data_IF_615854111027
#
_entry.id   IF_615854111027
#
_cell.length_a   1.000
_cell.length_b   1.000
_cell.length_c   1.000
_cell.angle_alpha   90.00
_cell.angle_beta   90.00
_cell.angle_gamma   90.00
#
_symmetry.space_group_name_H-M   'P 1'
#
loop_
_entity.id
_entity.type
_entity.pdbx_description
1 polymer ?
#
# COMPACT_ATOMS: atom_id res chain seq x y z
N UNK A 1 0.74 5.71 10.73
CA UNK A 1 1.71 4.68 11.38
C UNK A 1 2.60 5.41 12.87
N UNK A 2 3.71 5.67 12.69
CA UNK A 2 3.99 6.63 13.90
C UNK A 2 3.39 7.01 15.19
N UNK A 3 2.39 8.24 14.52
CA UNK A 3 1.39 8.62 15.55
C UNK A 3 0.93 7.48 16.40
N UNK A 4 0.11 6.55 15.56
CA UNK A 4 -0.62 5.63 16.00
C UNK A 4 0.18 4.39 17.39
N UNK A 5 1.06 4.37 16.48
CA UNK A 5 2.05 3.43 17.95
C UNK A 5 2.14 4.39 19.63
N UNK A 6 2.44 5.54 19.28
CA UNK A 6 2.10 6.32 20.72
C UNK A 6 0.70 5.98 21.23
N UNK A 7 -0.37 5.83 20.44
CA UNK A 7 -1.28 5.99 21.12
C UNK A 7 -1.57 4.04 21.50
N UNK A 8 -1.43 3.35 20.83
CA UNK A 8 -0.27 1.57 21.09
C UNK A 8 0.24 1.49 22.75
N UNK A 9 1.12 2.37 22.59
CA UNK A 9 1.86 1.86 23.62
C UNK A 9 1.24 2.86 25.07
N UNK A 10 0.01 3.73 24.69
CA UNK A 10 -0.51 4.36 26.00
C UNK A 10 -1.35 3.48 26.36
N UNK A 11 -1.84 2.07 25.42
CA UNK A 11 -3.29 1.94 26.04
C UNK A 11 -2.90 -0.21 25.83
N UNK A 12 -1.64 -0.30 25.71
CA UNK A 12 -1.00 -1.78 25.93
C UNK A 12 0.59 -1.25 25.59
N UNK A 13 1.20 -1.09 27.02
CA UNK A 13 2.47 -1.24 26.63
C UNK A 13 3.61 -2.42 25.88
N UNK A 14 3.08 -3.79 26.58
CA UNK A 14 3.95 -4.75 25.55
C UNK A 14 3.86 -4.64 24.11
N UNK A 15 2.26 -4.72 24.25
CA UNK A 15 2.24 -4.92 22.20
C UNK A 15 2.91 -3.27 21.48
N UNK A 16 2.46 -2.21 22.41
CA UNK A 16 3.45 -1.21 21.92
C UNK A 16 5.05 -1.22 21.67
N UNK A 17 5.42 -1.65 22.88
CA UNK A 17 6.99 -1.56 22.84
C UNK A 17 7.52 -2.95 22.02
N UNK A 18 6.51 -3.99 21.82
CA UNK A 18 7.11 -4.99 20.76
C UNK A 18 6.85 -5.09 19.28
N UNK A 19 5.90 -4.04 19.37
CA UNK A 19 5.61 -3.25 17.52
C UNK A 19 6.57 -2.15 17.69
N UNK A 20 7.32 -1.57 18.44
CA UNK A 20 8.38 -0.59 17.98
C UNK A 20 9.69 -0.69 17.81
N UNK A 21 10.01 -2.30 18.35
CA UNK A 21 10.71 -3.27 18.53
C UNK A 21 11.54 -3.84 17.58
N UNK A 22 10.83 -4.83 16.86
CA UNK A 22 10.15 -5.07 15.41
C UNK A 22 10.71 -4.36 14.23
N UNK A 23 9.64 -3.15 14.50
CA UNK A 23 10.13 -1.78 13.67
C UNK A 23 11.23 -1.35 13.39
N UNK A 24 12.00 -1.27 14.46
CA UNK A 24 13.17 -0.92 14.52
C UNK A 24 14.49 -1.66 14.35
N UNK A 25 14.20 -2.77 14.65
CA UNK A 25 14.78 -4.21 14.55
C UNK A 25 14.92 -4.33 12.96
N UNK A 26 13.53 -4.27 12.01
CA UNK A 26 13.70 -4.25 10.76
C UNK A 26 13.97 -2.86 9.86
N UNK A 27 14.34 -1.82 10.37
CA UNK A 27 14.50 -0.87 9.39
C UNK A 27 16.51 -0.53 9.80
N UNK A 28 16.75 -1.03 10.78
CA UNK A 28 17.79 -1.58 11.23
C UNK A 28 18.42 -2.63 9.85
N UNK A 29 18.22 -3.81 10.24
CA UNK A 29 18.63 -4.76 9.57
C UNK A 29 18.55 -4.31 7.97
N UNK A 30 17.64 -4.02 7.85
CA UNK A 30 17.67 -3.29 6.03
C UNK A 30 18.55 -2.27 6.25
N UNK A 31 18.87 -1.22 7.05
CA UNK A 31 19.97 -0.30 6.58
C UNK A 31 21.07 -0.65 6.69
N UNK A 32 20.98 -1.71 7.60
CA UNK A 32 22.72 -2.14 7.29
C UNK A 32 23.32 -3.28 5.62
N UNK A 33 22.28 -3.19 4.85
CA UNK A 33 22.68 -3.44 3.47
C UNK A 33 22.69 -2.56 2.98
N UNK A 34 24.25 -2.70 1.95
CA UNK A 34 24.99 -1.88 1.49
C UNK A 34 24.51 -1.38 0.37
N UNK A 35 23.11 -2.36 -0.13
CA UNK A 35 22.68 -1.91 -1.42
C UNK A 35 20.73 -1.55 -0.98
N UNK A 36 21.25 -1.10 0.27
CA UNK A 36 19.61 -1.03 0.80
C UNK A 36 18.82 -0.30 -0.08
N UNK A 37 19.10 0.82 -1.04
CA UNK A 37 18.74 1.83 -1.79
C UNK A 37 19.01 1.35 -3.31
N UNK A 38 19.97 0.38 -3.65
CA UNK A 38 19.98 -0.21 -4.94
C UNK A 38 19.09 -1.34 -4.94
N UNK A 39 18.43 -1.25 -6.85
CA UNK A 39 17.49 -1.83 -7.11
C UNK A 39 16.53 -2.15 -7.17
N UNK A 40 15.88 -2.18 -9.02
CA UNK A 40 14.72 -1.81 -9.11
C UNK A 40 13.67 -2.78 -9.05
N UNK A 41 12.75 -3.04 -8.08
CA UNK A 41 11.66 -4.15 -7.81
C UNK A 41 11.87 -4.86 -6.29
N UNK A 42 12.87 -4.81 -6.46
CA UNK A 42 13.50 -5.78 -5.09
C UNK A 42 13.44 -4.86 -3.55
N UNK A 43 14.24 -3.98 -3.57
CA UNK A 43 14.42 -2.94 -2.66
C UNK A 43 13.30 -2.84 -1.79
N UNK A 44 12.59 -2.28 -2.53
CA UNK A 44 10.76 -1.44 -1.97
C UNK A 44 10.10 -3.04 -1.59
N UNK A 45 10.48 -3.76 -2.08
CA UNK A 45 9.49 -4.91 -1.14
C UNK A 45 9.67 -5.28 -0.15
N UNK A 46 11.07 -5.38 0.78
CA UNK A 46 11.92 -5.39 2.03
C UNK A 46 10.57 -4.96 3.10
N UNK A 47 10.04 -3.68 2.81
CA UNK A 47 8.72 -3.30 4.08
C UNK A 47 7.70 -4.07 3.66
N UNK A 48 7.45 -4.65 2.64
CA UNK A 48 5.59 -4.81 2.96
C UNK A 48 5.50 -6.35 3.85
N UNK A 49 6.49 -7.08 4.27
CA UNK A 49 6.75 -8.01 5.17
C UNK A 49 5.92 -7.02 6.97
N UNK A 50 6.32 -5.71 6.81
CA UNK A 50 6.00 -4.87 8.31
C UNK A 50 4.53 -4.06 7.79
N UNK A 51 3.65 -4.59 6.67
CA UNK A 51 2.05 -4.08 6.67
C UNK A 51 1.37 -4.55 8.00
N UNK A 52 1.87 -5.56 8.53
CA UNK A 52 0.97 -6.08 10.05
C UNK A 52 1.58 -4.74 10.69
N UNK A 53 2.68 -4.55 11.14
CA UNK A 53 3.21 -3.65 11.99
C UNK A 53 2.35 -1.87 11.95
N UNK A 54 2.61 -1.83 10.62
CA UNK A 54 1.93 -0.59 10.11
C UNK A 54 -0.06 -0.76 10.54
N UNK A 55 -0.23 -1.96 9.83
CA UNK A 55 -1.68 -1.84 10.26
C UNK A 55 -2.08 -2.04 11.92
N UNK A 56 -1.17 -2.08 12.57
CA UNK A 56 -1.79 -2.43 14.04
C UNK A 56 -1.65 -1.02 14.57
N UNK A 57 -0.48 -0.43 14.54
CA UNK A 57 -0.35 0.92 14.52
C UNK A 57 -1.35 1.99 13.96
N UNK A 58 -1.86 1.96 13.11
CA UNK A 58 -3.01 2.49 12.41
C UNK A 58 -4.41 1.76 12.66
N UNK A 59 -4.53 1.09 13.00
CA UNK A 59 -5.81 0.65 13.76
C UNK A 59 -5.78 1.04 15.32
N UNK A 60 -4.99 0.85 15.92
CA UNK A 60 -4.89 1.70 17.27
C UNK A 60 -4.98 3.64 17.37
N UNK A 61 -4.69 3.78 15.91
CA UNK A 61 -4.53 5.74 15.53
C UNK A 61 -5.99 5.96 15.37
N UNK A 62 -7.05 4.74 14.52
CA UNK A 62 -8.09 5.26 14.12
C UNK A 62 -9.16 4.83 15.42
N UNK A 63 -8.65 3.78 16.18
CA UNK A 63 -9.89 3.69 17.48
C UNK A 63 -9.38 4.52 18.59
N UNK A 64 -8.47 5.78 18.47
CA UNK A 64 -8.48 6.89 19.42
C UNK A 64 -9.58 7.31 19.65
N UNK A 65 -10.52 7.73 20.59
CA UNK A 65 -11.57 8.57 20.76
C UNK A 65 -11.90 9.88 20.11
N UNK A 66 -10.88 10.42 19.88
CA UNK A 66 -10.59 11.82 18.55
C UNK A 66 -11.11 10.95 17.51
N UNK A 67 -10.61 9.97 16.77
CA UNK A 67 -10.97 9.39 14.98
C UNK A 67 -12.02 8.79 15.12
N UNK A 68 -12.54 7.81 16.35
CA UNK A 68 -13.14 6.50 16.50
C UNK A 68 -14.67 7.93 15.95
N UNK A 69 -15.01 8.87 15.31
CA UNK A 69 -16.00 9.55 15.30
C UNK A 69 -16.26 9.66 13.27
N UNK A 70 -14.89 9.31 12.94
CA UNK A 70 -14.58 9.54 11.24
C UNK A 70 -14.57 8.21 10.91
N UNK A 71 -14.41 7.15 11.87
CA UNK A 71 -14.29 5.92 11.33
C UNK A 71 -14.87 5.24 9.92
N UNK A 72 -15.78 5.75 9.77
CA UNK A 72 -16.29 5.27 8.49
C UNK A 72 -16.34 5.82 7.18
N UNK A 73 -15.63 7.64 7.32
CA UNK A 73 -14.75 8.04 6.58
C UNK A 73 -13.54 7.46 5.87
N UNK A 74 -12.58 7.30 7.19
CA UNK A 74 -11.32 6.35 7.36
C UNK A 74 -11.72 5.17 6.25
N UNK A 75 -12.93 4.49 6.31
CA UNK A 75 -12.61 2.64 5.67
C UNK A 75 -12.95 3.08 4.35
N UNK A 76 -14.15 4.23 4.19
CA UNK A 76 -14.22 4.48 2.72
C UNK A 76 -12.90 5.18 2.23
N UNK A 77 -12.21 5.82 2.56
CA UNK A 77 -10.83 6.57 1.96
C UNK A 77 -10.01 5.05 1.96
N UNK A 78 -9.56 4.49 3.05
CA UNK A 78 -8.99 2.93 2.57
C UNK A 78 -9.26 1.64 1.79
N UNK A 79 -11.43 1.61 1.34
CA UNK A 79 -11.48 1.28 0.56
C UNK A 79 -11.32 1.89 -1.33
N UNK A 80 -10.93 3.04 -0.98
CA UNK A 80 -10.82 3.97 -2.33
C UNK A 80 -9.28 3.57 -2.55
N UNK A 81 -8.67 3.64 -1.92
CA UNK A 81 -7.07 3.49 -1.72
C UNK A 81 -6.75 2.25 -2.26
N UNK A 82 -7.44 1.16 -1.61
CA UNK A 82 -6.99 -0.33 -2.09
C UNK A 82 -7.25 -0.72 -3.27
N UNK A 83 -8.96 -0.22 -3.83
CA UNK A 83 -9.55 -0.26 -5.11
C UNK A 83 -8.54 0.46 -6.01
N UNK A 84 -8.07 1.54 -5.75
CA UNK A 84 -6.78 2.28 -7.06
C UNK A 84 -5.75 1.59 -6.98
N UNK A 85 -5.33 1.52 -5.69
CA UNK A 85 -3.81 -0.23 -5.71
C UNK A 85 -3.95 -1.29 -6.54
N UNK A 86 -5.20 -1.87 -6.51
CA UNK A 86 -5.87 -3.22 -7.20
C UNK A 86 -5.97 -2.86 -8.56
N UNK A 87 -6.50 -2.03 -9.14
CA UNK A 87 -6.64 -1.26 -10.49
C UNK A 87 -5.50 -1.06 -11.09
N UNK A 88 -4.42 -0.36 -10.27
CA UNK A 88 -2.85 0.31 -10.57
C UNK A 88 -2.05 -1.11 -10.77
N UNK A 89 -2.20 -2.54 -9.80
CA UNK A 89 -1.24 -3.71 -10.02
C UNK A 89 -2.07 -4.53 -11.53
N UNK A 90 -2.89 -4.20 -11.41
CA UNK A 90 -4.15 -5.03 -12.37
C UNK A 90 -3.77 -4.50 -13.87
N UNK A 91 -3.86 -3.09 -14.10
CA UNK A 91 -3.25 -2.12 -15.68
C UNK A 91 -1.40 -2.86 -15.46
N UNK A 92 -0.90 -2.74 -14.82
CA UNK A 92 0.53 -2.97 -14.69
C UNK A 92 0.50 -4.11 -15.13
N UNK A 93 0.12 -5.49 -14.64
CA UNK A 93 0.33 -6.64 -14.80
C UNK A 93 -0.18 -7.10 -16.38
N UNK A 94 -1.55 -5.91 -17.24
CA UNK A 94 -2.69 -6.44 -18.27
C UNK A 94 -0.51 -5.79 -19.69
N UNK A 95 -0.59 -4.79 -18.80
CA UNK A 95 0.63 -3.84 -20.02
C UNK A 95 1.52 -5.28 -20.24
N UNK A 96 2.94 -5.70 -18.68
CA UNK A 96 3.46 -6.29 -19.35
C UNK A 96 3.26 -7.86 -20.04
N UNK A 97 2.16 -8.55 -19.75
CA UNK A 97 1.49 -9.39 -20.42
C UNK A 97 1.22 -9.40 -21.65
N UNK A 98 0.32 -8.29 -22.12
CA UNK A 98 0.30 -8.52 -23.66
C UNK A 98 1.67 -7.39 -24.25
N UNK A 99 2.50 -7.08 -23.83
CA UNK A 99 3.75 -6.37 -24.09
C UNK A 99 3.24 -5.29 -25.13
N UNK A 100 2.12 -4.49 -24.44
CA UNK A 100 1.87 -3.31 -24.44
C UNK A 100 0.82 -3.25 -26.08
N UNK A 101 0.46 -4.30 -26.29
CA UNK A 101 -0.86 -4.57 -27.19
C UNK A 101 -2.14 -3.78 -27.10
N UNK A 102 -2.48 -4.40 -25.59
CA UNK A 102 -3.94 -4.10 -24.95
C UNK A 102 -3.92 -2.81 -24.24
N UNK A 103 -2.86 -2.71 -23.97
CA UNK A 103 -2.63 -1.10 -22.46
C UNK A 103 -1.28 -1.17 -22.59
N UNK A 104 -0.80 0.41 -23.20
CA UNK A 104 0.43 0.41 -23.10
C UNK A 104 1.37 1.05 -21.60
N UNK A 105 2.19 0.88 -21.52
CA UNK A 105 2.63 1.11 -20.45
C UNK A 105 2.72 2.48 -19.63
N UNK A 106 2.70 2.79 -18.31
CA UNK A 106 2.56 4.34 -18.10
C UNK A 106 3.00 4.89 -17.67
N UNK A 107 3.42 5.63 -19.05
CA UNK A 107 4.64 6.95 -18.43
C UNK A 107 4.03 7.91 -18.25
N UNK A 108 3.18 8.65 -17.97
CA UNK A 108 2.52 9.49 -17.73
C UNK A 108 1.89 9.48 -16.12
N UNK A 109 1.97 10.54 -15.27
CA UNK A 109 1.13 10.40 -13.70
C UNK A 109 -0.33 10.46 -13.97
N UNK A 110 -1.17 11.14 -15.42
CA UNK A 110 -2.47 10.98 -15.72
C UNK A 110 -2.87 9.43 -15.73
N UNK A 111 -2.10 8.96 -16.40
CA UNK A 111 -2.36 7.40 -16.93
C UNK A 111 -2.01 6.60 -15.46
N UNK A 112 -1.65 6.59 -14.33
CA UNK A 112 -1.03 6.17 -13.12
C UNK A 112 -2.26 6.36 -12.60
N UNK A 113 -2.51 7.75 -12.50
CA UNK A 113 -3.41 7.97 -11.31
C UNK A 113 -5.25 7.94 -11.67
N UNK A 114 -5.44 8.22 -12.91
CA UNK A 114 -6.44 8.07 -13.22
C UNK A 114 -7.26 7.28 -14.42
N UNK A 115 -6.41 7.16 -15.43
CA UNK A 115 -6.59 5.98 -16.48
C UNK A 115 -6.73 4.38 -16.03
N UNK A 116 -6.51 4.15 -14.72
CA UNK A 116 -6.56 2.97 -13.80
C UNK A 116 -8.02 2.64 -13.39
N UNK A 117 -9.06 3.72 -13.62
CA UNK A 117 -10.43 3.65 -13.56
C UNK A 117 -11.17 3.26 -14.56
N UNK A 118 -10.91 3.65 -15.95
CA UNK A 118 -11.17 2.88 -17.15
C UNK A 118 -11.06 1.64 -17.45
N UNK A 119 -9.72 1.04 -16.91
CA UNK A 119 -9.43 -0.43 -17.27
C UNK A 119 -10.26 -0.96 -17.34
N UNK A 120 -11.10 -1.53 -16.48
CA UNK A 120 -12.46 -2.43 -16.35
C UNK A 120 -13.57 -2.61 -17.87
N UNK A 121 -13.63 -1.65 -18.31
CA UNK A 121 -14.06 -1.24 -19.59
C UNK A 121 -13.52 -1.25 -20.65
N UNK A 122 -12.00 -0.79 -20.28
CA UNK A 122 -10.95 -1.17 -21.99
C UNK A 122 -10.95 -3.10 -21.87
N UNK A 123 -10.97 -3.45 -20.89
CA UNK A 123 -10.90 -5.14 -21.08
C UNK A 123 -11.90 -5.95 -21.50
N UNK A 124 -13.38 -5.70 -20.96
CA UNK A 124 -14.53 -5.98 -21.22
C UNK A 124 -14.53 -5.74 -22.84
N UNK A 125 -14.37 -4.59 -23.14
CA UNK A 125 -14.93 -4.03 -24.89
C UNK A 125 -13.82 -4.78 -25.89
N UNK A 126 -12.57 -5.62 -24.78
CA UNK A 126 -11.57 -5.96 -25.97
C UNK A 126 -11.58 -7.51 -25.99
N UNK A 127 -12.71 -8.02 -25.10
CA UNK A 127 -12.94 -9.52 -25.37
C UNK A 127 -14.03 -9.54 -26.07
N UNK A 128 -14.94 -8.38 -26.40
CA UNK A 128 -15.95 -8.68 -27.36
C UNK A 128 -15.47 -8.66 -28.90
N UNK A 129 -14.38 -8.35 -29.31
CA UNK A 129 -13.69 -8.19 -30.32
C UNK A 129 -12.64 -9.45 -31.31
N UNK A 130 -12.69 -10.18 -30.24
CA UNK A 130 -12.08 -11.80 -30.60
C UNK A 130 -12.91 -12.83 -30.30
#
# INVERSE_FOLDING_TARGET
AVGGLFWLIKRDRLLGWGTLAVLLTAVYVNAAVVDWWGGEAFGARRFVSYTVFFTVGLGALVSSWRWAQWSGTFRIIAACVIISNVLFLTQYQVALRSGGTIIEYPVSAQQVLLERFVLPWRLLNHQEQD
#
